data_IF_855065032810
#
_entry.id   IF_855065032810
#
_cell.length_a   1.000
_cell.length_b   1.000
_cell.length_c   1.000
_cell.angle_alpha   90.00
_cell.angle_beta   90.00
_cell.angle_gamma   90.00
#
_symmetry.space_group_name_H-M   'P 1'
#
loop_
_entity.id
_entity.type
_entity.pdbx_description
1 polymer ?
#
# COMPACT_ATOMS: atom_id res chain seq x y z
N UNK A 1 -30.79 4.24 2.77
CA UNK A 1 -30.36 4.83 4.20
C UNK A 1 -29.82 4.08 5.69
N UNK A 2 -29.04 4.32 6.49
CA UNK A 2 -28.92 3.63 7.34
C UNK A 2 -30.14 3.97 8.69
N UNK A 3 -30.79 3.33 9.56
CA UNK A 3 -30.94 4.08 10.41
C UNK A 3 -30.43 4.99 11.89
N UNK A 4 -31.19 6.17 12.38
CA UNK A 4 -30.41 6.84 12.58
C UNK A 4 -29.70 6.55 14.09
N UNK A 5 -30.11 5.24 14.74
CA UNK A 5 -29.27 5.01 15.69
C UNK A 5 -27.95 4.05 15.26
N UNK A 6 -27.84 4.36 14.53
CA UNK A 6 -26.99 2.87 14.00
C UNK A 6 -25.91 3.66 13.04
N UNK A 7 -26.19 4.67 12.69
CA UNK A 7 -24.73 5.85 12.35
C UNK A 7 -23.46 5.71 12.94
N UNK A 8 -22.43 5.37 11.44
CA UNK A 8 -21.37 5.47 12.63
C UNK A 8 -20.19 6.28 11.77
N UNK A 9 -20.40 7.16 12.81
CA UNK A 9 -19.30 8.79 12.90
C UNK A 9 -17.72 8.24 12.36
N UNK A 10 -17.22 6.92 12.69
CA UNK A 10 -15.53 6.99 12.78
C UNK A 10 -15.71 6.50 11.40
N UNK A 11 -16.82 6.22 9.90
CA UNK A 11 -16.47 5.57 9.21
C UNK A 11 -16.82 7.03 7.94
N UNK A 12 -16.34 7.22 7.29
CA UNK A 12 -16.57 7.50 5.77
C UNK A 12 -17.96 7.66 5.29
N UNK A 13 -18.11 6.13 4.95
CA UNK A 13 -19.47 5.35 4.07
C UNK A 13 -20.44 5.18 5.49
N UNK A 14 -20.47 5.62 7.26
CA UNK A 14 -21.09 5.18 7.86
C UNK A 14 -22.53 5.61 8.39
N UNK A 15 -22.92 6.42 7.30
CA UNK A 15 -24.27 7.08 7.40
C UNK A 15 -25.17 6.10 6.30
N UNK A 16 -24.82 5.61 5.46
CA UNK A 16 -25.50 4.36 4.77
C UNK A 16 -25.02 3.20 4.53
N UNK A 17 -26.04 2.04 3.96
CA UNK A 17 -25.70 0.74 3.80
C UNK A 17 -25.91 0.03 3.26
N UNK A 18 -25.67 -0.73 2.24
CA UNK A 18 -26.08 -1.41 1.22
C UNK A 18 -27.03 -2.80 1.75
N UNK A 19 -28.23 -2.86 1.06
CA UNK A 19 -29.34 -4.12 0.69
C UNK A 19 -28.93 -4.53 -0.75
N UNK A 20 -27.92 -6.32 -0.13
CA UNK A 20 -27.66 -6.65 -1.43
C UNK A 20 -28.63 -7.90 -2.17
N UNK A 21 -29.30 -7.38 -2.95
CA UNK A 21 -30.07 -8.38 -3.93
C UNK A 21 -29.24 -10.11 -4.57
N UNK A 22 -28.48 -10.04 -4.86
CA UNK A 22 -27.69 -11.02 -5.03
C UNK A 22 -26.06 -10.81 -5.20
N UNK A 23 -25.22 -11.66 -4.60
CA UNK A 23 -23.76 -11.85 -5.08
C UNK A 23 -22.88 -12.82 -5.44
N UNK A 24 -21.80 -12.79 -5.93
CA UNK A 24 -20.79 -13.70 -6.50
C UNK A 24 -19.83 -13.99 -5.78
N UNK A 25 -18.99 -14.43 -5.55
CA UNK A 25 -17.79 -15.10 -5.33
C UNK A 25 -16.65 -14.66 -5.98
N UNK A 26 -15.76 -13.81 -6.47
CA UNK A 26 -14.93 -13.52 -7.40
C UNK A 26 -13.64 -14.83 -7.48
N UNK A 27 -13.32 -14.58 -6.18
CA UNK A 27 -12.16 -15.83 -5.68
C UNK A 27 -12.84 -15.78 -3.60
N UNK A 28 -12.15 -17.45 -3.27
CA UNK A 28 -12.07 -17.64 -2.20
C UNK A 28 -11.00 -17.68 -1.37
N UNK A 29 -10.52 -17.43 -0.39
CA UNK A 29 -9.67 -17.80 0.34
C UNK A 29 -9.90 -19.26 0.90
N UNK A 30 -8.72 -20.04 0.10
CA UNK A 30 -8.90 -21.38 0.00
C UNK A 30 -7.99 -22.09 1.30
N UNK A 31 -7.03 -21.42 2.42
CA UNK A 31 -6.46 -21.80 3.55
C UNK A 31 -6.79 -20.55 4.70
N UNK A 32 -6.51 -21.04 5.72
CA UNK A 32 -6.56 -19.78 7.04
C UNK A 32 -5.19 -18.88 6.68
N UNK A 33 -5.71 -17.63 6.59
CA UNK A 33 -4.80 -17.08 6.49
C UNK A 33 -3.89 -16.69 7.75
N UNK A 34 -2.25 -16.31 7.58
CA UNK A 34 -1.07 -16.12 8.71
C UNK A 34 -1.32 -15.50 9.58
N UNK A 35 -2.23 -14.27 8.94
CA UNK A 35 -2.48 -13.04 10.21
C UNK A 35 -3.71 -12.58 9.52
N UNK A 36 -4.53 -12.03 10.76
CA UNK A 36 -5.79 -11.10 10.34
C UNK A 36 -5.15 -9.37 9.68
N UNK A 37 -6.01 -8.89 9.01
CA UNK A 37 -5.81 -7.63 8.95
C UNK A 37 -6.31 -6.99 9.61
N UNK A 38 -6.05 -6.95 10.70
CA UNK A 38 -6.73 -5.64 11.64
C UNK A 38 -6.13 -4.87 12.25
N UNK A 39 -6.16 -3.82 12.76
CA UNK A 39 -5.37 -2.67 13.27
C UNK A 39 -4.89 -3.24 14.95
N UNK A 40 -5.47 -4.02 15.13
CA UNK A 40 -4.74 -4.67 16.62
C UNK A 40 -4.28 -5.66 16.25
N UNK A 41 -3.13 -6.24 17.33
CA UNK A 41 -2.39 -7.63 17.14
C UNK A 41 -2.04 -7.98 16.11
N UNK A 42 -1.19 -7.19 15.32
CA UNK A 42 -0.12 -7.30 14.16
C UNK A 42 0.41 -8.36 14.37
N UNK A 43 0.79 -9.20 13.20
CA UNK A 43 2.06 -10.46 13.36
C UNK A 43 3.42 -9.40 13.44
N UNK A 44 4.42 -10.55 13.66
CA UNK A 44 5.85 -10.17 13.68
C UNK A 44 6.32 -9.47 12.02
N UNK A 45 7.42 -9.27 12.30
CA UNK A 45 7.91 -8.36 11.56
C UNK A 45 8.51 -9.51 10.36
N UNK A 46 8.99 -10.42 10.47
CA UNK A 46 9.19 -11.86 10.09
C UNK A 46 8.00 -12.37 9.53
N UNK A 47 6.97 -12.56 9.81
CA UNK A 47 5.80 -13.11 8.92
C UNK A 47 5.33 -12.17 8.27
N UNK A 48 5.31 -10.67 8.77
CA UNK A 48 4.52 -9.42 7.95
C UNK A 48 5.47 -9.46 6.19
N UNK A 49 6.77 -9.68 6.40
CA UNK A 49 7.71 -9.49 5.40
C UNK A 49 8.00 -11.21 4.49
N UNK A 50 7.75 -12.46 4.81
CA UNK A 50 7.15 -13.62 4.35
C UNK A 50 5.82 -13.50 3.42
N UNK A 51 4.59 -12.82 3.97
CA UNK A 51 3.61 -12.77 3.80
C UNK A 51 3.42 -11.29 3.37
N UNK A 52 4.09 -10.57 2.51
CA UNK A 52 4.51 -9.13 2.99
C UNK A 52 2.79 -8.79 1.36
N UNK A 53 2.58 -9.22 0.62
CA UNK A 53 1.30 -9.30 -0.22
C UNK A 53 0.08 -9.21 0.44
N UNK A 54 0.21 -9.87 1.82
CA UNK A 54 -1.23 -9.43 2.60
C UNK A 54 -1.13 -8.58 3.24
N UNK A 55 0.29 -8.10 4.03
CA UNK A 55 0.35 -7.04 4.78
C UNK A 55 0.13 -5.79 4.17
N UNK A 56 0.75 -5.52 2.60
CA UNK A 56 0.35 -4.48 1.61
C UNK A 56 -1.21 -4.21 1.75
N UNK A 57 -2.18 -4.61 2.16
CA UNK A 57 -3.23 -5.08 2.36
C UNK A 57 -3.82 -3.63 3.65
N UNK A 58 -3.13 -3.81 4.90
CA UNK A 58 -3.07 -2.86 5.64
C UNK A 58 -3.36 -1.69 5.47
N UNK A 59 -4.56 -0.32 5.59
CA UNK A 59 -4.41 0.77 5.33
C UNK A 59 -3.54 1.86 5.40
N UNK A 60 -2.33 1.54 6.56
CA UNK A 60 -1.58 2.19 6.60
C UNK A 60 -0.12 1.96 5.67
N UNK A 61 -0.03 0.26 5.14
CA UNK A 61 0.73 0.15 3.64
C UNK A 61 0.48 0.82 2.72
N UNK A 62 -0.76 0.68 2.55
CA UNK A 62 -1.73 1.10 1.36
C UNK A 62 -1.44 3.36 0.97
N UNK A 63 -2.02 3.09 2.47
CA UNK A 63 -1.16 4.74 2.60
C UNK A 63 -0.19 5.37 2.16
N UNK A 64 1.30 4.54 2.74
CA UNK A 64 2.05 5.02 2.67
C UNK A 64 3.15 4.77 0.95
N UNK A 65 2.10 3.57 0.29
CA UNK A 65 2.86 3.46 -1.16
C UNK A 65 2.03 4.37 -2.19
N UNK A 66 0.89 4.55 -2.17
CA UNK A 66 0.38 5.50 -2.85
C UNK A 66 0.93 7.08 -2.35
N UNK A 67 0.99 7.40 -1.27
CA UNK A 67 2.13 8.67 -1.27
C UNK A 67 3.23 8.94 -1.65
N UNK A 68 4.32 7.62 -1.75
CA UNK A 68 5.53 7.46 -2.20
C UNK A 68 5.38 7.66 -3.61
N UNK A 69 4.15 6.98 -4.13
CA UNK A 69 4.16 7.54 -5.48
C UNK A 69 3.69 9.13 -5.83
N UNK A 70 2.66 9.45 -5.21
CA UNK A 70 2.10 10.41 -5.32
C UNK A 70 3.55 11.59 -5.54
N UNK A 71 4.08 11.67 -4.30
CA UNK A 71 5.12 12.71 -4.01
C UNK A 71 6.64 12.45 -5.11
N UNK A 72 6.94 11.73 -5.29
CA UNK A 72 7.83 11.21 -6.36
C UNK A 72 7.58 11.92 -7.98
N UNK A 73 6.19 11.86 -7.78
CA UNK A 73 5.49 12.57 -9.25
C UNK A 73 5.73 13.52 -8.88
N UNK A 74 5.32 14.37 -7.77
CA UNK A 74 5.09 15.68 -7.66
C UNK A 74 6.81 15.99 -8.01
N UNK A 75 7.76 15.51 -7.76
CA UNK A 75 9.30 15.79 -8.01
C UNK A 75 9.72 15.55 -8.95
N UNK A 76 9.03 15.07 -9.93
CA UNK A 76 9.35 14.74 -11.24
C UNK A 76 8.67 15.98 -11.87
N UNK A 77 7.86 15.98 -12.07
CA UNK A 77 6.90 17.35 -12.65
C UNK A 77 7.32 18.86 -11.95
N UNK A 78 8.00 18.59 -10.71
CA UNK A 78 8.76 19.95 -10.47
C UNK A 78 10.10 20.03 -11.26
N UNK A 79 11.12 19.34 -11.70
CA UNK A 79 12.07 18.87 -12.03
C UNK A 79 12.13 19.06 -13.63
N UNK A 80 11.33 18.61 -14.25
CA UNK A 80 10.34 18.80 -15.63
C UNK A 80 10.30 20.18 -15.82
N UNK A 81 9.54 20.65 -14.85
CA UNK A 81 9.42 22.12 -15.32
C UNK A 81 10.78 23.43 -15.24
N UNK A 82 11.61 22.52 -14.53
CA UNK A 82 12.86 23.45 -14.42
C UNK A 82 13.93 23.16 -15.84
N UNK A 83 13.09 22.41 -16.91
CA UNK A 83 14.32 22.02 -17.95
C UNK A 83 15.12 20.83 -17.67
N UNK A 84 15.06 19.82 -16.69
CA UNK A 84 15.69 18.74 -16.42
C UNK A 84 15.07 17.76 -17.23
N UNK A 85 16.24 16.96 -17.72
CA UNK A 85 16.05 15.87 -18.35
C UNK A 85 15.44 14.37 -17.10
N UNK A 86 15.00 13.43 -16.95
CA UNK A 86 15.05 11.77 -16.83
C UNK A 86 15.73 11.45 -17.50
N UNK A 87 16.83 10.77 -16.98
CA UNK A 87 17.83 10.14 -17.73
C UNK A 87 18.45 8.50 -17.29
N UNK A 88 17.98 7.65 -17.65
CA UNK A 88 18.24 6.13 -17.38
C UNK A 88 19.27 5.88 -17.39
N UNK A 89 20.05 5.52 -16.08
CA UNK A 89 21.65 5.27 -16.15
C UNK A 89 21.71 3.60 -16.24
N UNK A 90 22.84 2.73 -16.84
CA UNK A 90 22.77 1.41 -16.32
C UNK A 90 23.17 0.77 -15.16
N UNK A 91 22.84 -0.37 -14.65
CA UNK A 91 22.66 -0.77 -13.52
C UNK A 91 23.96 -1.30 -13.04
N UNK A 92 24.80 -2.25 -14.35
CA UNK A 92 25.59 -3.25 -14.39
C UNK A 92 27.19 -2.22 -14.52
N UNK A 93 27.84 -2.29 -13.68
CA UNK A 93 29.12 -1.37 -13.90
C UNK A 93 30.11 -2.18 -13.50
N UNK A 94 31.63 -1.49 -14.23
CA UNK A 94 32.52 -2.31 -14.00
C UNK A 94 33.47 -1.45 -12.42
N UNK A 95 33.20 -2.62 -11.57
CA UNK A 95 33.93 -2.83 -10.25
C UNK A 95 34.68 -2.02 -9.88
N UNK A 96 34.62 -0.26 -9.47
CA UNK A 96 35.85 0.40 -8.72
C UNK A 96 36.37 0.17 -7.54
N UNK A 97 37.56 -0.03 -7.11
CA UNK A 97 37.68 -0.42 -6.08
C UNK A 97 38.12 0.71 -4.37
N UNK A 98 37.05 1.71 -4.64
CA UNK A 98 36.92 2.79 -3.79
C UNK A 98 35.54 2.86 -3.35
N UNK A 99 34.60 2.32 -4.12
CA UNK A 99 32.92 3.03 -3.72
C UNK A 99 32.07 2.18 -3.23
N UNK A 100 32.89 1.03 -2.55
CA UNK A 100 32.83 -0.55 -1.82
C UNK A 100 33.41 -0.56 -0.47
N UNK A 101 33.61 0.59 0.33
CA UNK A 101 34.04 1.30 1.51
C UNK A 101 32.88 0.80 2.76
N UNK A 102 31.91 0.94 2.41
CA UNK A 102 30.29 1.37 2.74
C UNK A 102 29.08 0.75 2.42
N UNK A 103 29.23 -0.33 2.05
CA UNK A 103 28.09 -1.13 1.42
C UNK A 103 28.07 -2.58 2.11
#
# INVERSE_FOLDING_TARGET
KRPQHQINKQMLTGEIEIFVDDFKVINAVGKTLPFTIRDYNKANESTRMKYRYLDLRFPVMQRNLRFRSSLLMKMREFLLNNAFVEVETPTLFKKHREALRNI
#
